data_IF_218838323438
#
_entry.id   IF_218838323438
#
_cell.length_a   1.000
_cell.length_b   1.000
_cell.length_c   1.000
_cell.angle_alpha   90.00
_cell.angle_beta   90.00
_cell.angle_gamma   90.00
#
_symmetry.space_group_name_H-M   'P 1'
#
loop_
_entity.id
_entity.type
_entity.pdbx_description
1 polymer ?
#
# COMPACT_ATOMS: atom_id res chain seq x y z
N UNK A 1 -3.12 -8.11 -0.61
CA UNK A 1 -1.86 -8.39 -0.55
C UNK A 1 -1.24 -9.50 0.22
N UNK A 2 -2.12 -10.13 1.58
CA UNK A 2 -1.72 -11.44 2.05
C UNK A 2 -1.86 -12.41 1.26
N UNK A 3 -2.68 -12.90 0.37
CA UNK A 3 -3.46 -13.89 -0.35
C UNK A 3 -2.13 -13.75 -1.82
N UNK A 4 -2.03 -12.57 -2.56
CA UNK A 4 -1.57 -11.99 -3.37
C UNK A 4 0.28 -12.31 -3.16
N UNK A 5 0.30 -12.43 -1.90
CA UNK A 5 1.91 -12.61 -1.81
C UNK A 5 1.97 -14.13 -1.71
N UNK A 6 1.04 -15.27 -1.52
CA UNK A 6 1.02 -16.80 -1.57
C UNK A 6 0.99 -17.34 -2.92
N UNK A 7 -0.22 -16.67 -4.04
CA UNK A 7 -0.74 -17.06 -4.54
C UNK A 7 0.28 -16.43 -6.32
N UNK A 8 1.06 -15.05 -6.08
CA UNK A 8 1.60 -14.46 -7.64
C UNK A 8 0.90 -13.68 -8.30
N UNK A 9 -0.76 -13.32 -7.39
CA UNK A 9 -1.99 -13.02 -8.55
C UNK A 9 -1.21 -11.52 -8.42
N UNK A 10 -1.29 -10.99 -9.84
CA UNK A 10 -1.32 -9.60 -10.08
C UNK A 10 -1.67 -8.57 -9.66
N UNK A 11 -1.21 -7.32 -9.18
CA UNK A 11 -2.13 -6.25 -8.89
C UNK A 11 -3.11 -5.82 -10.05
N UNK A 12 -4.07 -5.54 -10.04
CA UNK A 12 -5.01 -4.83 -10.77
C UNK A 12 -4.16 -3.36 -11.08
N UNK A 13 -4.79 -2.81 -12.59
CA UNK A 13 -3.91 -1.40 -12.78
C UNK A 13 -3.90 -0.43 -12.05
N UNK A 14 -3.26 0.43 -11.11
CA UNK A 14 -3.60 1.08 -10.51
C UNK A 14 -2.96 2.75 -10.84
N UNK A 15 -3.61 3.85 -11.32
CA UNK A 15 -2.86 5.20 -11.22
C UNK A 15 -2.22 5.93 -10.15
N UNK A 16 -1.38 6.07 -10.08
CA UNK A 16 0.11 6.58 -8.97
C UNK A 16 -1.14 7.93 -8.53
N UNK A 17 -1.28 8.91 -9.77
CA UNK A 17 -1.84 9.86 -9.23
C UNK A 17 -2.60 10.17 -8.46
N UNK A 18 -3.88 8.67 -7.71
CA UNK A 18 -4.67 8.71 -7.18
C UNK A 18 -4.19 8.77 -5.63
N UNK A 19 -3.19 8.76 -5.19
CA UNK A 19 -2.50 8.64 -4.00
C UNK A 19 -1.74 9.78 -3.87
N UNK A 20 -1.77 11.20 -4.37
CA UNK A 20 -0.98 12.08 -4.56
C UNK A 20 -1.27 12.83 -3.08
N UNK A 21 -2.41 12.82 -2.58
CA UNK A 21 -3.12 13.44 -1.20
C UNK A 21 -2.50 12.53 0.19
N UNK A 22 -1.85 11.53 -0.18
CA UNK A 22 -1.47 10.74 0.78
C UNK A 22 -0.54 11.14 1.69
N UNK A 23 -0.80 10.97 3.29
CA UNK A 23 0.66 11.74 3.30
C UNK A 23 1.88 11.13 3.15
N UNK A 24 2.75 11.80 3.67
CA UNK A 24 3.86 10.91 3.42
C UNK A 24 4.32 10.01 4.43
N UNK A 25 3.99 10.09 5.43
CA UNK A 25 3.66 9.45 6.82
C UNK A 25 3.12 7.78 6.65
N UNK A 26 1.92 7.91 6.13
CA UNK A 26 1.56 7.20 5.81
C UNK A 26 2.02 5.82 4.75
N UNK A 27 2.45 7.11 3.83
CA UNK A 27 3.07 6.26 2.56
C UNK A 27 3.83 5.20 3.06
N UNK A 28 5.24 5.56 3.86
CA UNK A 28 6.14 5.03 4.34
C UNK A 28 5.85 3.91 5.09
N UNK A 29 4.59 3.96 6.19
CA UNK A 29 4.41 3.39 6.86
C UNK A 29 3.99 1.77 5.69
N UNK A 30 2.86 2.19 4.76
CA UNK A 30 2.73 1.08 3.87
C UNK A 30 3.99 0.57 3.25
N UNK A 31 5.14 1.29 2.80
CA UNK A 31 6.16 0.70 2.06
C UNK A 31 6.89 -0.38 2.77
N UNK A 32 7.10 -0.30 4.87
CA UNK A 32 7.89 -0.90 5.30
C UNK A 32 6.92 -2.24 5.27
N UNK A 33 5.92 -2.23 5.19
CA UNK A 33 4.70 -3.25 5.42
C UNK A 33 4.97 -4.33 4.38
N UNK A 34 5.27 -3.65 2.98
CA UNK A 34 4.71 -4.33 1.83
C UNK A 34 6.50 -4.71 1.41
N UNK A 35 7.27 -3.51 2.04
CA UNK A 35 8.60 -4.80 2.01
C UNK A 35 8.80 -5.99 3.00
N UNK A 36 8.01 -5.97 4.25
CA UNK A 36 8.32 -7.38 5.13
C UNK A 36 7.50 -8.49 4.29
N UNK A 37 6.83 -8.63 2.90
CA UNK A 37 6.27 -9.30 2.30
C UNK A 37 7.60 -9.99 1.48
N UNK A 38 8.43 -8.84 1.26
CA UNK A 38 9.19 -9.34 0.27
C UNK A 38 9.12 -9.66 -1.43
N UNK A 39 8.11 -9.64 -1.78
CA UNK A 39 7.84 -10.23 -2.77
C UNK A 39 6.52 -9.44 -3.59
N UNK A 40 6.30 -8.49 -3.07
CA UNK A 40 5.00 -7.53 -3.53
C UNK A 40 5.31 -6.23 -4.71
N UNK A 41 4.39 -6.12 -4.87
CA UNK A 41 5.12 -4.66 -5.67
C UNK A 41 4.55 -3.62 -5.51
N UNK A 42 5.41 -2.63 -5.39
CA UNK A 42 5.25 -1.25 -4.97
C UNK A 42 3.81 -0.73 -4.70
N UNK A 43 3.35 -1.01 -5.30
CA UNK A 43 1.84 -0.43 -6.10
C UNK A 43 1.25 -1.25 -4.65
N UNK A 44 1.33 -1.88 -3.91
CA UNK A 44 0.37 -2.66 -2.78
C UNK A 44 0.50 -1.62 -1.37
N UNK A 45 1.66 -0.61 -1.53
CA UNK A 45 1.94 -0.02 -0.66
C UNK A 45 1.28 1.37 -0.57
N UNK A 46 0.56 1.99 -2.16
CA UNK A 46 -0.04 2.92 -2.12
C UNK A 46 -1.89 2.69 -1.70
N UNK A 47 -2.10 1.55 -1.90
CA UNK A 47 -3.41 0.99 -1.83
C UNK A 47 -3.34 0.69 0.18
N UNK A 48 -2.32 0.36 0.51
CA UNK A 48 -1.89 0.26 2.11
C UNK A 48 -1.92 1.41 2.76
N UNK A 49 -2.06 2.98 1.86
CA UNK A 49 -1.23 3.85 2.54
C UNK A 49 -2.41 4.51 3.04
N UNK A 50 -3.66 4.21 1.39
CA UNK A 50 -5.10 4.68 2.11
C UNK A 50 -5.85 4.42 3.58
N UNK A 51 -5.31 2.80 4.25
CA UNK A 51 -5.29 2.30 5.33
C UNK A 51 -5.26 3.32 6.05
N UNK A 52 -4.30 3.63 6.38
CA UNK A 52 -3.13 4.52 7.38
C UNK A 52 -3.75 5.61 7.45
N UNK A 53 -3.85 6.44 6.08
CA UNK A 53 -4.58 7.58 6.30
C UNK A 53 -5.64 7.62 6.77
N UNK A 54 -6.83 7.00 6.39
CA UNK A 54 -8.12 6.34 6.86
C UNK A 54 -7.99 6.53 8.26
N UNK A 55 -6.94 5.63 9.22
CA UNK A 55 -7.16 4.87 10.66
C UNK A 55 -6.39 6.60 11.27
N UNK A 56 -5.79 7.10 10.97
CA UNK A 56 -4.73 8.28 11.18
C UNK A 56 -5.83 9.39 11.80
N UNK A 57 -6.91 9.78 10.63
CA UNK A 57 -7.93 10.82 10.57
C UNK A 57 -9.16 10.48 11.46
N UNK A 58 -9.01 9.02 12.03
CA UNK A 58 -10.45 8.54 13.34
C UNK A 58 -10.07 8.18 14.54
N UNK A 59 -8.62 8.81 14.88
CA UNK A 59 -7.98 8.83 16.12
C UNK A 59 -8.82 9.98 16.98
#
# INVERSE_FOLDING_TARGET
MAHRSVTGEPLPEVEASLFDEISADSMALARDVVAAFGNLPEEEAWLLSVHFEVAKDNL
#
